data_IF_498553565805
#
_entry.id   IF_498553565805
#
_cell.length_a   1.000
_cell.length_b   1.000
_cell.length_c   1.000
_cell.angle_alpha   90.00
_cell.angle_beta   90.00
_cell.angle_gamma   90.00
#
_symmetry.space_group_name_H-M   'P 1'
#
loop_
_entity.id
_entity.type
_entity.pdbx_description
1 polymer ?
#
# COMPACT_ATOMS: atom_id res chain seq x y z
N UNK A 1 25.64 -6.60 33.75
CA UNK A 1 24.53 -5.67 33.78
C UNK A 1 23.61 -6.45 32.86
N UNK A 2 22.29 -6.94 32.87
CA UNK A 2 21.43 -7.26 31.59
C UNK A 2 21.08 -5.65 30.95
N UNK A 3 21.58 -4.58 30.15
CA UNK A 3 20.54 -3.70 29.75
C UNK A 3 19.23 -4.06 29.55
N UNK A 4 18.33 -3.98 30.36
CA UNK A 4 17.08 -3.80 29.84
C UNK A 4 16.34 -3.26 28.74
N UNK A 5 16.27 -4.64 27.68
CA UNK A 5 15.65 -3.96 26.43
C UNK A 5 14.39 -3.36 26.35
N UNK A 6 13.96 -1.98 25.74
CA UNK A 6 13.01 -1.51 25.86
C UNK A 6 11.89 -2.77 25.26
N UNK A 7 11.00 -3.17 25.30
CA UNK A 7 10.22 -3.71 24.34
C UNK A 7 8.64 -2.93 24.13
N UNK A 8 8.59 -2.88 23.00
CA UNK A 8 7.29 -2.04 22.30
C UNK A 8 6.32 -2.81 21.69
N UNK A 9 4.96 -2.78 21.64
CA UNK A 9 4.26 -3.70 21.23
C UNK A 9 3.36 -2.94 20.54
N UNK A 10 3.03 -3.13 18.99
CA UNK A 10 2.59 -2.61 17.60
C UNK A 10 1.33 -3.21 17.67
N UNK A 11 0.03 -2.27 17.69
CA UNK A 11 -0.93 -2.44 16.81
C UNK A 11 -1.70 -2.11 15.48
N UNK A 12 -1.05 -2.85 14.95
CA UNK A 12 -1.65 -1.65 13.46
C UNK A 12 -1.28 -2.58 12.33
N UNK A 13 -1.40 -1.72 11.05
CA UNK A 13 -0.88 -2.56 9.94
C UNK A 13 0.34 -2.90 9.59
N UNK A 14 0.86 -1.32 8.26
CA UNK A 14 2.07 -1.67 7.50
C UNK A 14 3.15 -0.57 8.13
N UNK A 15 2.72 0.11 8.66
CA UNK A 15 3.68 1.44 9.20
C UNK A 15 4.18 0.85 9.83
N UNK A 16 3.55 0.30 11.16
CA UNK A 16 4.32 -0.54 12.96
C UNK A 16 5.09 -1.40 12.05
N UNK A 17 4.63 -2.51 11.40
CA UNK A 17 5.18 -3.29 10.20
C UNK A 17 6.45 -2.94 9.85
N UNK A 18 6.42 -1.98 9.00
CA UNK A 18 7.62 -1.50 8.69
C UNK A 18 9.01 -0.91 9.74
N UNK A 19 8.17 -0.24 10.65
CA UNK A 19 8.94 0.23 11.93
C UNK A 19 9.52 -1.03 12.70
N UNK A 20 9.06 -2.01 13.21
CA UNK A 20 9.36 -3.24 13.61
C UNK A 20 10.38 -3.98 12.91
N UNK A 21 10.29 -4.30 11.43
CA UNK A 21 11.50 -5.26 10.60
C UNK A 21 12.38 -4.29 10.53
N UNK A 22 12.61 -2.71 10.59
CA UNK A 22 13.48 -2.17 10.44
C UNK A 22 14.26 -2.35 11.54
N UNK A 23 14.06 -2.08 12.82
CA UNK A 23 14.47 -1.75 13.99
C UNK A 23 14.91 -3.09 15.03
N UNK A 24 14.22 -4.09 14.90
CA UNK A 24 14.74 -5.73 14.62
C UNK A 24 15.72 -5.57 14.50
N UNK A 25 16.19 -5.64 13.00
CA UNK A 25 17.07 -5.75 12.41
C UNK A 25 18.52 -4.77 12.44
N UNK A 26 17.99 -3.58 12.77
CA UNK A 26 19.44 -2.82 13.34
C UNK A 26 19.50 -2.26 14.62
N UNK A 27 18.72 -2.26 15.73
CA UNK A 27 19.21 -2.06 16.76
C UNK A 27 18.80 -3.12 18.20
N UNK A 28 19.56 -3.46 18.86
CA UNK A 28 19.70 -4.77 19.59
C UNK A 28 19.08 -4.15 21.13
N UNK A 29 19.00 -2.91 21.47
CA UNK A 29 18.54 -2.64 22.43
C UNK A 29 16.64 -2.07 22.30
N UNK A 30 16.68 -1.99 21.54
CA UNK A 30 14.61 -1.91 21.57
C UNK A 30 14.29 -3.14 20.74
N UNK A 31 13.14 -3.66 21.24
CA UNK A 31 12.30 -5.12 20.73
C UNK A 31 11.16 -4.48 20.48
N UNK A 32 10.62 -4.30 19.23
CA UNK A 32 9.28 -4.68 18.46
C UNK A 32 8.51 -5.90 18.19
N UNK A 33 7.44 -6.30 18.39
CA UNK A 33 6.37 -7.34 18.64
C UNK A 33 5.87 -6.34 17.88
N UNK A 34 4.89 -6.85 16.53
CA UNK A 34 4.09 -6.43 15.88
C UNK A 34 2.66 -7.26 15.55
N UNK A 35 1.63 -6.91 16.16
CA UNK A 35 0.13 -7.33 15.29
C UNK A 35 -0.54 -6.83 14.62
N UNK A 36 -0.83 -7.89 12.90
CA UNK A 36 -1.31 -6.92 12.44
C UNK A 36 -2.81 -7.06 12.75
N UNK A 37 -3.54 -5.25 12.75
CA UNK A 37 -4.46 -5.31 12.96
C UNK A 37 -5.56 -4.43 11.89
N UNK A 38 -6.88 -4.30 11.92
CA UNK A 38 -7.52 -3.48 11.15
C UNK A 38 -8.85 -3.45 11.25
N UNK A 39 -9.13 -3.63 12.30
CA UNK A 39 -10.31 -3.02 12.76
C UNK A 39 -10.27 -3.34 14.67
N UNK A 40 -10.22 -2.34 15.50
CA UNK A 40 -10.23 -2.67 16.97
C UNK A 40 -11.32 -3.04 17.97
N UNK A 41 -12.24 -3.00 17.53
CA UNK A 41 -13.64 -3.62 17.76
C UNK A 41 -13.62 -5.07 18.07
N UNK A 42 -12.62 -5.76 17.30
CA UNK A 42 -12.70 -7.42 17.97
C UNK A 42 -11.63 -7.60 18.72
N UNK A 43 -11.10 -6.48 19.37
CA UNK A 43 -10.19 -7.03 20.65
C UNK A 43 -11.24 -6.76 21.82
N UNK A 44 -12.70 -6.53 21.61
CA UNK A 44 -13.83 -6.52 22.67
C UNK A 44 -14.24 -7.80 23.60
N UNK A 45 -14.37 -8.72 22.67
CA UNK A 45 -14.94 -10.24 22.81
C UNK A 45 -14.49 -10.69 24.10
N UNK A 46 -15.11 -11.54 24.70
CA UNK A 46 -15.15 -11.80 25.73
C UNK A 46 -14.68 -13.54 25.35
N UNK A 47 -14.07 -13.69 26.29
CA UNK A 47 -14.09 -15.69 26.16
C UNK A 47 -13.30 -16.51 24.55
N UNK A 48 -11.95 -15.87 24.90
CA UNK A 48 -11.63 -16.52 23.31
C UNK A 48 -11.10 -17.71 22.73
N UNK A 49 -11.00 -18.48 24.23
CA UNK A 49 -10.21 -19.39 24.45
C UNK A 49 -11.06 -20.51 23.18
N UNK A 50 -11.78 -21.06 23.09
CA UNK A 50 -12.34 -21.62 22.21
C UNK A 50 -12.05 -21.60 20.55
N UNK A 51 -11.98 -20.45 20.67
CA UNK A 51 -11.52 -19.50 19.15
C UNK A 51 -10.08 -19.81 18.95
N UNK A 52 -9.25 -20.15 19.93
CA UNK A 52 -8.11 -20.09 19.88
C UNK A 52 -7.65 -21.97 19.08
N UNK A 53 -8.29 -22.41 19.75
CA UNK A 53 -7.73 -23.76 19.34
C UNK A 53 -8.52 -24.21 18.25
N UNK A 54 -9.26 -23.75 17.71
CA UNK A 54 -10.17 -23.78 16.36
C UNK A 54 -9.33 -22.52 15.20
N UNK A 55 -8.78 -21.81 15.74
CA UNK A 55 -8.30 -20.38 14.87
C UNK A 55 -6.61 -21.19 14.22
N UNK A 56 -6.06 -22.16 14.82
CA UNK A 56 -4.53 -22.22 14.63
C UNK A 56 -4.64 -23.06 12.75
N UNK A 57 -5.40 -23.48 12.66
CA UNK A 57 -5.87 -24.10 10.95
C UNK A 57 -6.17 -23.49 9.88
N UNK A 58 -6.62 -21.97 10.35
CA UNK A 58 -7.30 -21.17 9.28
C UNK A 58 -5.95 -20.26 8.54
N UNK A 59 -6.20 -20.14 7.78
CA UNK A 59 -5.71 -19.21 6.67
C UNK A 59 -6.16 -18.46 6.72
N UNK A 60 -5.94 -16.94 6.77
CA UNK A 60 -6.14 -15.60 7.11
C UNK A 60 -5.21 -14.48 7.09
N UNK A 61 -5.15 -13.79 6.75
CA UNK A 61 -4.90 -12.24 7.14
C UNK A 61 -5.79 -10.77 7.35
N UNK A 62 -5.35 -10.39 8.57
CA UNK A 62 -4.82 -10.63 9.44
C UNK A 62 -5.04 -12.02 10.21
N UNK A 63 -3.65 -12.71 10.67
CA UNK A 63 -4.72 -13.90 11.56
C UNK A 63 -5.26 -13.87 12.98
N UNK A 64 -6.22 -14.55 12.54
CA UNK A 64 -6.93 -14.50 13.96
C UNK A 64 -6.68 -14.27 15.24
N UNK A 65 -5.48 -14.92 15.35
CA UNK A 65 -4.82 -14.75 16.75
C UNK A 65 -4.49 -12.90 16.71
N UNK A 66 -3.53 -12.50 15.95
CA UNK A 66 -3.90 -11.38 16.15
C UNK A 66 -4.84 -10.27 16.23
N UNK A 67 -5.90 -10.85 15.86
CA UNK A 67 -7.13 -10.17 16.31
C UNK A 67 -8.11 -10.31 17.37
N UNK A 68 -7.42 -11.44 18.24
CA UNK A 68 -8.18 -11.47 19.54
C UNK A 68 -7.03 -11.88 20.99
N UNK A 69 -5.98 -12.24 20.63
CA UNK A 69 -4.66 -12.15 21.31
C UNK A 69 -4.14 -11.13 21.47
N UNK A 70 -4.13 -10.00 20.34
CA UNK A 70 -2.92 -8.90 20.33
C UNK A 70 -2.45 -8.11 21.69
N UNK A 71 -3.12 -8.42 22.53
CA UNK A 71 -2.72 -7.45 24.09
C UNK A 71 -2.58 -9.14 25.42
N UNK A 72 -2.29 -9.94 25.06
CA UNK A 72 -1.50 -10.96 25.75
C UNK A 72 -0.40 -10.67 26.51
N UNK A 73 0.09 -10.75 26.96
CA UNK A 73 1.16 -10.28 27.64
C UNK A 73 1.60 -9.10 27.43
N UNK A 74 0.62 -8.03 27.89
CA UNK A 74 0.95 -6.46 27.87
C UNK A 74 1.24 -6.08 29.05
N UNK A 75 1.31 -6.89 29.79
CA UNK A 75 2.07 -6.37 30.93
C UNK A 75 3.68 -6.36 31.05
N UNK A 76 4.14 -7.20 30.40
CA UNK A 76 5.81 -7.54 29.62
C UNK A 76 6.51 -5.91 28.68
N UNK A 77 5.17 -5.57 27.93
CA UNK A 77 5.89 -4.46 27.22
C UNK A 77 6.22 -2.69 28.09
N UNK A 78 6.92 -2.08 27.44
CA UNK A 78 7.31 -0.22 28.10
C UNK A 78 5.93 0.52 27.25
N UNK A 79 5.55 0.23 25.88
CA UNK A 79 5.32 1.00 25.05
C UNK A 79 4.29 0.12 24.30
N UNK A 80 2.91 0.75 23.77
CA UNK A 80 1.82 0.40 22.98
C UNK A 80 2.43 1.54 21.75
N UNK A 81 2.74 1.09 20.95
CA UNK A 81 2.35 1.60 19.35
C UNK A 81 1.01 1.46 18.84
N UNK A 82 -0.30 2.49 18.69
CA UNK A 82 -1.51 1.89 18.26
C UNK A 82 -1.36 2.88 16.26
N UNK A 83 -2.23 1.96 15.01
CA UNK A 83 -1.84 2.81 14.43
C UNK A 83 -3.34 3.44 13.92
N UNK A 84 -3.15 4.32 13.69
CA UNK A 84 -5.03 5.42 13.42
C UNK A 84 -5.20 4.78 11.82
N UNK A 85 -6.31 4.55 11.85
CA UNK A 85 -6.84 3.79 10.18
C UNK A 85 -8.46 3.99 10.38
N UNK A 86 -8.85 3.96 8.90
CA UNK A 86 -10.54 3.59 8.94
C UNK A 86 -10.31 2.20 8.74
N UNK A 87 -11.26 1.82 10.11
CA UNK A 87 -11.02 0.24 10.06
C UNK A 87 -12.29 -0.55 9.25
N UNK A 88 -11.57 -1.99 9.02
CA UNK A 88 -11.97 -2.74 7.91
C UNK A 88 -13.55 -2.99 8.88
N UNK A 89 -14.57 -3.38 8.11
CA UNK A 89 -16.10 -4.12 7.86
C UNK A 89 -15.50 -5.29 8.16
N UNK A 90 -16.22 -5.48 9.36
CA UNK A 90 -15.94 -7.18 10.39
C UNK A 90 -16.90 -8.19 9.40
N UNK A 91 -16.64 -9.42 10.17
CA UNK A 91 -17.72 -10.46 9.70
C UNK A 91 -17.62 -10.93 10.74
N UNK A 92 -18.84 -12.01 10.54
CA UNK A 92 -19.33 -12.58 12.07
C UNK A 92 -19.66 -13.59 12.18
N UNK A 93 -19.30 -14.47 12.91
CA UNK A 93 -19.78 -16.38 12.77
C UNK A 93 -20.77 -16.62 13.56
N UNK A 94 -22.19 -16.37 13.85
CA UNK A 94 -23.41 -16.74 14.25
C UNK A 94 -22.99 -17.97 15.20
N UNK A 95 -22.14 -18.88 14.84
CA UNK A 95 -22.30 -20.42 15.66
C UNK A 95 -21.57 -20.03 17.02
N UNK A 96 -20.35 -19.00 17.09
CA UNK A 96 -19.18 -18.66 17.66
C UNK A 96 -19.83 -17.49 18.64
N UNK A 97 -20.13 -16.80 17.88
CA UNK A 97 -21.16 -15.41 18.57
C UNK A 97 -19.65 -14.32 18.42
N UNK A 98 -18.93 -14.31 17.65
CA UNK A 98 -17.50 -14.13 17.41
C UNK A 98 -17.39 -12.98 16.05
N UNK A 99 -16.61 -11.78 15.96
CA UNK A 99 -16.38 -10.69 14.82
C UNK A 99 -14.82 -10.71 14.48
N UNK A 100 -14.74 -11.10 13.60
CA UNK A 100 -12.93 -10.62 12.77
C UNK A 100 -12.78 -9.83 11.51
N UNK A 101 -12.03 -9.61 11.26
CA UNK A 101 -12.00 -8.63 10.11
C UNK A 101 -10.99 -9.01 9.20
N UNK A 102 -11.44 -9.63 8.12
CA UNK A 102 -9.87 -9.93 7.03
C UNK A 102 -9.95 -8.62 5.82
N UNK A 103 -8.35 -9.10 5.34
CA UNK A 103 -8.28 -8.03 4.11
C UNK A 103 -8.22 -9.60 2.76
N UNK A 104 -7.71 -10.86 3.27
CA UNK A 104 -8.11 -11.94 2.52
C UNK A 104 -8.67 -12.45 2.99
N UNK A 105 -10.39 -12.92 2.06
CA UNK A 105 -11.13 -13.64 2.81
C UNK A 105 -11.16 -14.81 1.45
N UNK A 106 -10.83 -16.18 2.49
CA UNK A 106 -10.94 -17.43 1.66
C UNK A 106 -12.09 -18.13 1.97
N UNK A 107 -11.99 -19.58 1.07
CA UNK A 107 -13.41 -20.29 0.82
C UNK A 107 -13.35 -20.51 1.93
N UNK A 108 -12.35 -21.10 3.30
CA UNK A 108 -11.86 -21.11 4.64
C UNK A 108 -12.34 -20.82 5.37
N UNK A 109 -12.59 -19.90 5.31
CA UNK A 109 -12.98 -18.75 5.91
C UNK A 109 -14.80 -18.62 6.19
N UNK A 110 -15.40 -19.30 4.96
CA UNK A 110 -16.74 -19.00 4.78
C UNK A 110 -17.02 -20.44 4.72
N UNK A 111 -16.02 -21.51 4.92
CA UNK A 111 -17.01 -22.46 5.60
C UNK A 111 -16.43 -22.59 6.64
N UNK A 112 -16.00 -22.10 7.79
CA UNK A 112 -15.93 -21.62 9.08
C UNK A 112 -17.04 -20.69 9.72
N UNK A 113 -17.76 -20.72 8.82
CA UNK A 113 -19.15 -19.79 9.13
C UNK A 113 -18.86 -18.31 9.41
N UNK A 114 -17.99 -17.68 8.64
CA UNK A 114 -17.75 -16.26 8.98
C UNK A 114 -18.95 -15.31 7.87
N UNK A 115 -19.29 -14.52 7.95
CA UNK A 115 -20.31 -13.86 7.06
C UNK A 115 -20.20 -12.33 7.15
N UNK A 116 -20.25 -11.96 5.76
CA UNK A 116 -20.00 -10.34 6.11
C UNK A 116 -20.83 -9.84 6.73
N UNK A 117 -20.72 -8.39 7.79
CA UNK A 117 -21.86 -7.76 7.98
C UNK A 117 -22.26 -7.49 6.98
N UNK A 118 -23.95 -6.96 6.44
CA UNK A 118 -24.98 -6.55 5.83
C UNK A 118 -24.73 -4.84 5.76
N UNK A 119 -24.66 -4.86 6.76
CA UNK A 119 -25.33 -3.00 7.93
C UNK A 119 -24.57 -2.84 8.59
N UNK A 120 -22.90 -2.97 8.43
CA UNK A 120 -22.19 -2.64 9.59
C UNK A 120 -21.87 -1.03 9.20
N UNK A 121 -22.38 0.03 10.21
CA UNK A 121 -21.99 1.30 10.62
C UNK A 121 -20.74 1.10 11.67
N UNK A 122 -19.67 1.54 11.37
CA UNK A 122 -18.71 1.75 11.97
C UNK A 122 -19.15 2.88 13.27
N UNK A 123 -18.74 2.73 14.63
CA UNK A 123 -19.34 3.46 15.78
C UNK A 123 -18.28 4.43 15.64
N UNK A 124 -18.31 5.85 16.51
CA UNK A 124 -17.39 6.63 16.51
C UNK A 124 -15.66 6.05 17.03
N UNK A 125 -15.18 6.53 15.65
CA UNK A 125 -13.48 5.98 15.99
C UNK A 125 -12.95 6.21 17.61
N UNK A 126 -12.90 7.35 17.84
CA UNK A 126 -12.80 7.89 19.46
C UNK A 126 -13.28 7.55 20.26
N UNK A 127 -14.08 7.14 20.17
CA UNK A 127 -14.99 6.41 21.48
C UNK A 127 -14.17 4.60 21.45
N UNK A 128 -14.21 4.30 20.12
CA UNK A 128 -13.34 2.91 20.43
C UNK A 128 -11.98 2.97 20.57
N UNK A 129 -11.22 3.92 20.28
CA UNK A 129 -9.59 4.18 20.35
C UNK A 129 -9.83 4.41 21.80
N UNK A 130 -10.84 5.17 22.74
CA UNK A 130 -10.76 5.19 24.18
C UNK A 130 -11.06 3.80 24.93
N UNK A 131 -12.07 3.09 24.36
CA UNK A 131 -12.01 1.71 25.06
C UNK A 131 -10.67 0.88 24.86
N UNK A 132 -10.29 1.34 23.36
CA UNK A 132 -8.73 0.38 23.72
C UNK A 132 -7.63 1.14 24.57
N UNK A 133 -7.46 2.20 24.62
CA UNK A 133 -6.65 2.75 25.33
C UNK A 133 -6.92 2.22 26.75
N UNK A 134 -8.25 2.31 27.87
CA UNK A 134 -8.76 1.88 28.90
C UNK A 134 -8.47 0.71 29.21
N UNK A 135 -8.42 -0.86 28.08
CA UNK A 135 -8.31 -2.17 28.54
C UNK A 135 -6.67 -1.78 28.11
N UNK A 136 -5.70 -1.62 27.54
CA UNK A 136 -4.51 -1.30 27.74
C UNK A 136 -4.01 -1.03 29.34
N UNK A 137 -4.55 -0.30 29.74
CA UNK A 137 -4.20 0.50 31.02
C UNK A 137 -4.71 -0.43 32.02
N UNK A 138 -5.81 -1.29 31.75
CA UNK A 138 -6.25 -2.59 32.42
C UNK A 138 -5.53 -3.57 33.14
N UNK A 139 -4.56 -3.81 31.86
CA UNK A 139 -3.59 -4.97 31.52
C UNK A 139 -2.23 -4.22 32.57
N UNK A 140 -1.78 -3.24 31.71
CA UNK A 140 -0.79 -2.84 32.28
C UNK A 140 -0.76 -0.87 32.46
N UNK A 141 -0.63 -0.57 33.95
CA UNK A 141 -1.27 0.64 34.05
C UNK A 141 -0.15 1.91 33.47
N UNK A 142 1.09 1.60 33.86
CA UNK A 142 2.28 2.45 33.77
C UNK A 142 2.84 2.15 32.02
N UNK A 143 2.04 1.51 31.14
CA UNK A 143 2.48 1.28 29.83
C UNK A 143 2.18 2.72 29.17
N UNK A 144 3.47 3.41 28.40
CA UNK A 144 3.11 4.32 27.54
C UNK A 144 2.42 4.31 25.82
N UNK A 145 1.66 4.81 25.79
CA UNK A 145 1.33 4.97 24.11
C UNK A 145 1.74 5.81 23.12
N UNK A 146 1.92 5.92 21.84
CA UNK A 146 1.83 6.42 21.26
C UNK A 146 1.09 5.78 19.80
N UNK A 147 0.18 7.06 19.51
CA UNK A 147 -0.67 6.82 18.24
C UNK A 147 -0.02 7.46 16.99
N UNK A 148 -0.04 6.16 15.85
CA UNK A 148 0.27 6.72 14.62
C UNK A 148 -0.59 6.41 13.52
N UNK A 149 -0.72 7.59 12.75
CA UNK A 149 -1.61 7.96 12.06
C UNK A 149 -1.13 7.02 10.58
N UNK A 150 -2.26 5.81 9.65
CA UNK A 150 -1.69 4.84 9.37
C UNK A 150 -1.24 5.04 7.65
N UNK A 151 -1.78 6.35 7.35
CA UNK A 151 -2.00 6.95 5.96
C UNK A 151 -1.03 8.52 5.98
N UNK A 152 -0.56 8.44 4.81
CA UNK A 152 -0.01 9.77 4.44
C UNK A 152 -1.44 10.64 3.54
N UNK A 153 -1.96 11.60 4.52
CA UNK A 153 -2.97 12.45 3.64
C UNK A 153 -2.53 14.12 3.51
N UNK A 154 -2.85 14.87 2.05
CA UNK A 154 -2.77 15.88 1.85
C UNK A 154 -3.98 16.87 2.15
N UNK A 155 -4.00 17.84 2.77
CA UNK A 155 -5.11 18.99 2.92
C UNK A 155 -5.53 20.02 1.64
N UNK A 156 -4.66 19.76 0.23
CA UNK A 156 -5.09 20.35 -0.35
C UNK A 156 -6.64 19.57 -1.82
N UNK A 157 -6.97 20.60 -2.32
CA UNK A 157 -8.35 20.26 -2.55
C UNK A 157 -8.56 19.97 -4.27
N UNK A 158 -7.55 19.59 -4.68
CA UNK A 158 -7.57 19.63 -6.20
C UNK A 158 -7.37 17.74 -6.28
N UNK A 159 -6.21 17.35 -5.59
CA UNK A 159 -5.67 16.16 -5.97
C UNK A 159 -5.70 15.50 -4.43
N UNK A 160 -6.79 15.11 -3.88
CA UNK A 160 -6.72 14.49 -2.44
C UNK A 160 -5.74 12.93 -2.48
N UNK A 161 -4.62 13.20 -2.02
CA UNK A 161 -4.18 12.07 -1.41
C UNK A 161 -4.51 11.31 0.05
N UNK A 162 -4.67 9.94 0.01
CA UNK A 162 -4.92 9.77 1.29
C UNK A 162 -6.74 9.18 1.84
N UNK A 163 -6.80 8.63 2.80
CA UNK A 163 -8.57 9.05 2.98
C UNK A 163 -8.67 9.78 3.66
N UNK A 164 -10.23 10.11 3.15
CA UNK A 164 -10.97 11.61 3.83
C UNK A 164 -11.38 11.05 4.77
N UNK A 165 -11.59 9.64 4.66
CA UNK A 165 -12.10 8.96 6.68
C UNK A 165 -11.05 9.21 7.77
N UNK A 166 -9.69 8.60 6.81
CA UNK A 166 -8.89 9.17 7.90
C UNK A 166 -8.79 10.52 8.33
N UNK A 167 -8.25 11.40 7.60
CA UNK A 167 -8.70 12.80 7.85
C UNK A 167 -9.67 13.40 8.72
N UNK A 168 -10.80 12.99 8.66
CA UNK A 168 -11.83 13.37 9.81
C UNK A 168 -11.53 12.41 11.35
N UNK A 169 -11.52 11.43 10.89
CA UNK A 169 -10.47 10.63 12.27
C UNK A 169 -9.47 11.44 12.75
N UNK A 170 -8.61 11.82 11.99
CA UNK A 170 -7.44 12.20 12.60
C UNK A 170 -7.82 14.23 13.07
N UNK A 171 -8.53 14.39 12.67
CA UNK A 171 -9.49 16.07 13.25
C UNK A 171 -9.71 15.38 14.13
N UNK A 172 -10.56 14.60 14.57
CA UNK A 172 -11.51 14.46 15.76
C UNK A 172 -10.73 13.99 16.56
N UNK A 173 -9.45 13.07 16.37
CA UNK A 173 -8.56 13.02 17.53
C UNK A 173 -7.44 14.33 18.24
N UNK A 174 -7.32 15.05 17.38
CA UNK A 174 -7.30 16.28 17.67
C UNK A 174 -7.62 16.97 18.69
N UNK A 175 -8.91 17.29 18.88
CA UNK A 175 -10.07 17.62 19.31
C UNK A 175 -10.20 16.45 20.55
N UNK A 176 -10.24 15.31 20.52
CA UNK A 176 -9.83 14.65 21.79
C UNK A 176 -9.55 14.74 23.04
N UNK A 177 -10.37 14.46 24.03
CA UNK A 177 -9.49 14.46 25.24
C UNK A 177 -8.21 12.98 25.66
N UNK A 178 -8.31 12.00 24.64
CA UNK A 178 -7.08 11.18 24.53
C UNK A 178 -5.80 11.99 25.12
N UNK A 179 -5.37 13.19 24.24
CA UNK A 179 -4.19 13.97 23.58
C UNK A 179 -3.71 14.39 24.80
N UNK A 180 -4.71 15.13 26.17
CA UNK A 180 -4.12 16.01 26.94
C UNK A 180 -3.45 14.87 28.22
N UNK A 181 -3.42 13.00 28.01
CA UNK A 181 -2.71 12.55 28.78
C UNK A 181 -1.40 12.82 28.32
N UNK A 182 -0.54 13.01 29.32
CA UNK A 182 1.01 12.92 28.96
C UNK A 182 1.77 12.06 29.31
N UNK A 183 1.24 10.58 29.06
CA UNK A 183 1.52 9.35 28.79
C UNK A 183 0.88 8.70 27.23
N UNK A 184 0.75 9.75 26.74
CA UNK A 184 0.02 9.63 25.35
C UNK A 184 0.53 10.31 24.49
N UNK A 185 1.43 10.32 23.23
CA UNK A 185 1.99 10.96 22.21
C UNK A 185 1.57 10.50 21.11
N UNK A 186 1.42 11.48 20.13
CA UNK A 186 0.78 11.54 18.63
C UNK A 186 1.92 11.76 17.79
N UNK A 187 2.20 10.58 16.81
CA UNK A 187 3.28 10.68 16.20
C UNK A 187 2.14 10.89 14.56
N UNK A 188 1.83 12.36 14.57
CA UNK A 188 1.14 13.00 13.60
C UNK A 188 2.08 13.26 11.98
N UNK A 189 2.52 11.95 10.90
CA UNK A 189 3.29 12.18 9.44
C UNK A 189 2.58 12.90 8.85
N UNK A 190 1.67 13.83 8.83
CA UNK A 190 1.02 14.42 7.83
C UNK A 190 2.01 15.59 8.45
N UNK A 191 1.78 16.32 9.99
CA UNK A 191 2.54 17.68 10.20
C UNK A 191 4.44 17.35 9.69
N UNK A 192 4.70 16.37 9.79
CA UNK A 192 6.31 16.12 9.55
C UNK A 192 6.48 16.50 7.96
N UNK A 193 5.59 15.89 7.37
CA UNK A 193 5.76 16.53 5.94
C UNK A 193 5.43 17.28 5.76
N UNK A 194 4.36 18.23 6.30
CA UNK A 194 4.05 19.75 5.49
C UNK A 194 4.85 20.40 6.62
N UNK A 195 5.76 20.27 7.50
CA UNK A 195 6.61 21.33 8.10
C UNK A 195 7.96 21.18 7.13
N UNK A 196 7.86 20.60 6.10
CA UNK A 196 9.00 19.85 5.39
C UNK A 196 8.64 20.31 4.03
N UNK A 197 7.37 20.85 3.72
CA UNK A 197 7.05 21.50 2.65
C UNK A 197 5.99 20.35 1.67
N UNK A 198 5.12 20.59 0.28
CA UNK A 198 4.31 19.64 -0.33
C UNK A 198 5.41 18.51 -1.18
N UNK A 199 6.68 19.47 -1.58
CA UNK A 199 8.07 19.02 -2.39
C UNK A 199 8.21 17.38 -1.72
N UNK A 200 7.71 17.01 -0.49
CA UNK A 200 8.58 15.93 -0.23
C UNK A 200 7.62 14.52 -0.67
N UNK A 201 6.24 14.80 -0.84
CA UNK A 201 5.04 13.70 -1.41
C UNK A 201 5.52 13.52 -2.76
N UNK A 202 6.04 14.36 -3.39
CA UNK A 202 5.51 14.12 -5.22
C UNK A 202 7.14 13.31 -5.32
N UNK A 203 8.42 13.19 -4.59
CA UNK A 203 9.30 12.00 -4.96
C UNK A 203 9.38 11.07 -3.65
N UNK A 204 8.99 10.75 -2.83
CA UNK A 204 8.70 10.19 -1.82
C UNK A 204 7.51 9.16 -1.96
N UNK A 205 7.39 8.69 -3.12
CA UNK A 205 6.63 7.49 -3.25
C UNK A 205 6.45 7.10 -5.05
N UNK A 206 7.34 5.71 -4.78
CA UNK A 206 7.82 5.61 -6.40
C UNK A 206 6.84 4.80 -6.97
N UNK A 207 5.45 4.38 -6.77
CA UNK A 207 4.38 3.02 -7.56
C UNK A 207 3.68 3.94 -9.03
N UNK A 208 3.91 4.09 -9.84
CA UNK A 208 2.97 4.61 -10.40
C UNK A 208 1.64 3.60 -10.92
N UNK A 209 0.52 3.97 -10.90
CA UNK A 209 -0.53 3.34 -11.50
C UNK A 209 -1.84 4.02 -12.38
N UNK A 210 -2.67 3.74 -12.94
CA UNK A 210 -4.04 4.08 -13.28
C UNK A 210 -5.26 3.81 -12.42
N UNK A 211 -5.72 5.44 -12.15
CA UNK A 211 -6.86 5.00 -11.07
C UNK A 211 -8.13 5.13 -12.18
N UNK A 212 -8.99 4.70 -12.05
CA UNK A 212 -10.46 5.30 -12.40
C UNK A 212 -11.27 6.52 -11.53
N UNK A 213 -11.56 7.31 -11.80
CA UNK A 213 -12.01 8.34 -11.39
C UNK A 213 -13.93 7.90 -10.78
N UNK A 214 -14.05 7.98 -8.94
CA UNK A 214 -15.01 7.49 -8.41
C UNK A 214 -16.27 7.92 -9.38
N UNK A 215 -17.52 7.03 -10.03
CA UNK A 215 -17.88 7.40 -10.53
C UNK A 215 -17.77 8.34 -11.54
N UNK A 216 -16.82 8.30 -12.41
CA UNK A 216 -16.91 8.74 -14.04
C UNK A 216 -15.64 7.51 -14.11
N UNK A 217 -16.30 7.40 -15.94
CA UNK A 217 -15.54 6.91 -16.79
C UNK A 217 -13.80 7.00 -17.25
N UNK A 218 -13.35 8.16 -16.89
CA UNK A 218 -12.12 8.96 -16.52
C UNK A 218 -11.37 7.88 -15.80
N UNK A 219 -9.78 8.14 -16.56
CA UNK A 219 -8.68 7.46 -16.47
C UNK A 219 -7.44 8.40 -15.84
N UNK A 220 -6.61 8.50 -15.24
CA UNK A 220 -5.88 9.23 -14.78
C UNK A 220 -4.84 8.57 -14.17
N UNK A 221 -3.44 8.83 -14.10
CA UNK A 221 -2.52 8.10 -13.46
C UNK A 221 -1.99 8.88 -12.15
N UNK A 222 -2.18 8.38 -11.25
CA UNK A 222 -1.56 7.71 -10.22
C UNK A 222 -0.43 7.54 -9.20
N UNK A 223 -0.39 8.18 -8.14
CA UNK A 223 0.85 7.57 -7.52
C UNK A 223 0.71 6.54 -6.04
N UNK A 224 1.11 5.45 -6.22
CA UNK A 224 0.53 4.70 -4.63
C UNK A 224 1.38 5.50 -3.23
N UNK A 225 0.40 6.47 -3.08
CA UNK A 225 0.72 7.55 -2.10
C UNK A 225 0.82 6.75 -0.41
N UNK A 226 0.18 5.30 -0.55
CA UNK A 226 -0.24 4.57 0.70
C UNK A 226 0.92 4.39 1.37
N UNK A 227 2.11 3.59 1.15
CA UNK A 227 3.71 3.48 0.97
C UNK A 227 4.58 4.06 1.05
N UNK A 228 4.85 4.62 2.02
CA UNK A 228 6.42 5.47 2.19
C UNK A 228 7.33 4.74 1.61
N UNK A 229 8.28 5.69 1.10
CA UNK A 229 9.74 5.34 0.93
C UNK A 229 10.63 4.89 2.08
N UNK A 230 11.43 4.44 1.80
CA UNK A 230 12.48 3.89 2.87
C UNK A 230 13.08 4.63 3.28
N UNK A 231 13.47 5.53 3.02
CA UNK A 231 13.93 7.38 3.38
C UNK A 231 12.45 7.59 4.64
N UNK A 232 11.34 7.97 3.74
CA UNK A 232 10.32 8.59 4.87
C UNK A 232 10.22 7.18 6.10
N UNK A 233 9.99 6.31 5.91
CA UNK A 233 10.24 5.30 6.95
C UNK A 233 10.95 5.57 7.89
N UNK A 234 12.07 5.49 7.17
CA UNK A 234 12.98 6.20 8.24
C UNK A 234 13.20 7.57 9.48
N UNK A 235 12.35 8.90 8.71
CA UNK A 235 12.03 10.00 9.72
C UNK A 235 11.06 9.38 10.36
N UNK A 236 10.07 8.36 10.05
CA UNK A 236 8.90 8.39 10.97
C UNK A 236 9.12 7.44 12.40
N UNK A 237 10.14 6.57 12.00
CA UNK A 237 11.28 5.96 12.82
C UNK A 237 11.61 6.63 13.76
N UNK A 238 12.67 7.63 13.43
CA UNK A 238 13.22 8.52 13.91
C UNK A 238 12.44 9.31 14.76
N UNK A 239 11.38 9.98 14.83
CA UNK A 239 10.57 10.82 14.90
C UNK A 239 9.29 9.91 16.42
N UNK A 240 9.20 8.96 16.03
CA UNK A 240 8.85 7.52 17.39
C UNK A 240 9.56 7.56 18.14
N UNK A 241 10.90 6.89 17.61
CA UNK A 241 11.84 7.12 18.73
C UNK A 241 12.21 8.50 19.60
N UNK A 242 11.83 9.83 19.41
CA UNK A 242 11.99 11.00 19.58
C UNK A 242 10.60 11.21 20.63
N UNK A 243 9.67 10.94 20.06
CA UNK A 243 8.29 10.53 21.28
C UNK A 243 8.60 9.63 22.50
N UNK A 244 9.20 8.52 21.80
CA UNK A 244 9.45 7.67 23.02
C UNK A 244 10.58 8.05 23.99
N UNK A 245 11.12 8.81 23.67
CA UNK A 245 12.27 9.74 24.51
C UNK A 245 11.40 10.67 25.44
N UNK A 246 10.86 11.63 24.85
CA UNK A 246 9.87 12.63 25.78
C UNK A 246 8.52 11.55 26.97
N UNK A 247 8.66 10.52 26.36
CA UNK A 247 8.36 9.20 27.49
C UNK A 247 8.64 8.88 28.06
N UNK A 248 9.60 9.11 28.59
CA UNK A 248 10.70 8.57 29.42
C UNK A 248 11.89 7.51 29.36
N UNK A 249 12.18 6.97 27.94
CA UNK A 249 12.90 6.11 27.74
C UNK A 249 14.48 6.63 27.17
N UNK A 250 15.40 6.52 27.38
CA UNK A 250 16.21 7.11 26.66
C UNK A 250 16.61 6.01 25.30
N UNK A 251 16.39 6.28 24.65
CA UNK A 251 16.31 5.59 23.22
C UNK A 251 17.71 6.72 22.10
N UNK A 252 18.83 6.75 22.55
CA UNK A 252 19.47 7.13 21.55
C UNK A 252 19.89 6.63 19.75
N UNK A 253 18.93 6.89 19.58
CA UNK A 253 18.92 6.24 18.13
C UNK A 253 19.16 7.36 17.09
N UNK A 254 20.15 7.28 16.30
CA UNK A 254 20.93 8.19 15.85
C UNK A 254 20.45 7.45 14.05
N UNK A 255 19.95 8.03 13.31
CA UNK A 255 19.27 7.65 12.01
C UNK A 255 19.92 8.95 11.47
N UNK A 256 21.37 9.43 11.37
CA UNK A 256 22.02 9.98 10.57
C UNK A 256 22.38 10.69 9.28
N UNK A 257 23.13 9.15 9.14
CA UNK A 257 23.08 9.19 7.61
C UNK A 257 22.04 8.83 6.43
N UNK A 258 20.90 8.70 6.70
CA UNK A 258 19.67 8.37 5.99
C UNK A 258 18.94 10.10 5.96
N UNK A 259 18.75 10.60 6.98
CA UNK A 259 18.67 11.72 7.29
C UNK A 259 19.10 13.21 6.43
N UNK A 260 20.22 12.97 6.15
CA UNK A 260 21.49 13.79 5.34
C UNK A 260 21.19 13.17 4.09
N UNK A 261 20.94 11.99 3.22
CA UNK A 261 20.82 11.46 2.37
C UNK A 261 19.34 11.78 1.48
N UNK A 262 17.84 11.55 2.60
CA UNK A 262 16.77 12.40 2.35
C UNK A 262 16.45 14.01 2.20
N UNK A 263 17.15 14.29 3.12
CA UNK A 263 17.61 16.07 2.98
C UNK A 263 18.09 16.38 1.13
N UNK A 264 18.88 15.29 0.94
CA UNK A 264 19.51 15.79 -0.59
C UNK A 264 18.82 15.16 -1.44
N UNK A 265 17.94 14.31 -1.22
CA UNK A 265 16.89 13.79 -2.37
C UNK A 265 15.94 15.26 -2.89
N UNK A 266 15.16 15.77 -1.72
CA UNK A 266 14.22 16.42 -1.51
C UNK A 266 15.02 18.59 -1.76
N UNK A 267 16.86 18.39 -1.44
CA UNK A 267 16.99 19.79 -2.34
C UNK A 267 16.49 19.53 -3.46
N UNK A 268 15.96 21.29 -3.83
CA UNK A 268 15.53 21.79 -5.01
C UNK A 268 14.27 22.63 -4.91
N UNK A 269 14.08 23.25 -5.88
CA UNK A 269 13.20 24.19 -6.26
C UNK A 269 11.68 23.81 -6.61
N UNK A 270 11.57 23.10 -7.90
CA UNK A 270 10.77 22.30 -7.93
C UNK A 270 10.52 20.88 -8.51
N UNK A 271 9.73 20.38 -8.81
CA UNK A 271 9.26 18.83 -8.82
C UNK A 271 9.87 18.20 -9.80
N UNK A 272 11.05 19.16 -10.66
CA UNK A 272 11.38 18.57 -11.93
C UNK A 272 13.30 18.50 -11.18
N UNK A 273 13.63 19.29 -10.06
CA UNK A 273 14.99 18.93 -9.74
C UNK A 273 14.91 18.04 -8.59
N UNK A 274 13.65 18.13 -7.83
CA UNK A 274 13.53 16.71 -6.83
C UNK A 274 13.83 15.84 -7.30
N UNK A 275 13.13 15.02 -8.39
CA UNK A 275 12.65 13.81 -9.14
C UNK A 275 14.38 13.66 -9.97
N UNK A 276 14.98 14.70 -10.17
CA UNK A 276 15.99 14.88 -11.02
C UNK A 276 16.92 14.15 -9.84
N UNK A 277 17.26 14.53 -8.59
CA UNK A 277 17.97 13.72 -7.86
C UNK A 277 17.33 12.74 -7.50
N UNK A 278 16.51 12.46 -7.29
CA UNK A 278 15.93 11.21 -7.03
C UNK A 278 16.64 9.78 -7.86
N UNK A 279 16.48 10.65 -9.51
CA UNK A 279 16.99 9.63 -10.17
C UNK A 279 18.21 9.68 -10.46
N UNK A 280 19.19 10.58 -10.22
CA UNK A 280 20.77 10.57 -10.01
C UNK A 280 21.59 10.02 -8.90
N UNK A 281 20.52 10.00 -8.02
CA UNK A 281 21.02 9.14 -6.58
C UNK A 281 20.57 7.18 -7.31
N UNK A 282 19.05 6.86 -7.15
CA UNK A 282 19.06 5.72 -7.10
C UNK A 282 19.41 5.06 -8.60
N UNK A 283 20.13 5.88 -9.23
CA UNK A 283 21.18 5.68 -10.73
C UNK A 283 22.42 5.64 -10.59
N UNK A 284 23.47 5.42 -9.85
CA UNK A 284 24.83 5.28 -9.81
C UNK A 284 25.17 6.51 -10.66
N UNK A 285 25.44 7.57 -10.25
CA UNK A 285 25.65 8.40 -11.00
C UNK A 285 26.05 8.80 -12.57
N UNK A 286 25.30 7.62 -13.16
CA UNK A 286 25.68 7.55 -14.41
C UNK A 286 24.38 7.20 -15.18
N UNK A 287 23.32 7.74 -15.29
CA UNK A 287 21.89 7.91 -16.11
C UNK A 287 22.24 7.29 -17.43
N UNK A 288 23.37 7.13 -18.28
CA UNK A 288 23.76 5.89 -18.93
C UNK A 288 23.19 4.38 -19.18
N UNK A 289 22.94 4.03 -18.15
CA UNK A 289 23.32 2.57 -17.02
C UNK A 289 22.11 2.44 -16.19
N UNK A 290 21.02 2.64 -16.97
CA UNK A 290 19.74 2.16 -15.97
C UNK A 290 19.49 1.12 -15.68
N UNK A 291 19.75 0.76 -14.23
CA UNK A 291 19.37 -0.92 -14.58
C UNK A 291 17.75 -0.66 -13.72
N UNK A 292 17.00 -0.99 -14.42
CA UNK A 292 15.41 -0.82 -14.81
C UNK A 292 15.04 -2.47 -13.60
N UNK A 293 16.08 -3.17 -13.02
CA UNK A 293 15.45 -4.07 -12.35
C UNK A 293 14.41 -4.67 -11.17
N UNK A 294 15.01 -3.09 -10.47
CA UNK A 294 14.20 -2.76 -9.40
C UNK A 294 12.42 -1.87 -10.03
N UNK A 295 11.54 -2.57 -9.44
CA UNK A 295 10.37 -1.78 -9.57
C UNK A 295 10.17 -0.46 -9.05
N UNK A 296 10.60 -0.06 -7.97
CA UNK A 296 10.77 1.12 -7.28
C UNK A 296 11.37 2.30 -7.90
N UNK A 297 12.58 1.67 -8.83
CA UNK A 297 13.54 2.76 -9.49
C UNK A 297 13.37 2.98 -10.59
N UNK A 298 12.48 2.07 -11.12
CA UNK A 298 11.28 1.72 -12.94
C UNK A 298 10.29 2.89 -12.91
N UNK A 299 9.45 2.72 -11.61
CA UNK A 299 8.46 4.04 -11.29
C UNK A 299 9.30 5.25 -11.05
N UNK A 300 10.11 5.40 -10.61
CA UNK A 300 10.78 6.55 -10.13
C UNK A 300 11.19 7.28 -11.58
N UNK A 301 12.14 6.47 -11.89
CA UNK A 301 12.29 6.64 -13.01
C UNK A 301 11.70 7.37 -14.44
N UNK A 302 10.48 6.43 -14.57
CA UNK A 302 9.24 6.48 -15.61
C UNK A 302 8.25 8.14 -14.83
N UNK A 303 8.22 8.16 -13.63
CA UNK A 303 7.70 9.46 -12.67
C UNK A 303 8.24 10.92 -13.78
N UNK A 304 9.72 10.87 -13.60
CA UNK A 304 10.42 11.70 -14.05
C UNK A 304 10.62 12.12 -14.82
N UNK A 305 10.74 11.04 -15.82
CA UNK A 305 10.47 11.33 -17.52
C UNK A 305 8.78 11.50 -18.27
N UNK A 306 8.21 11.49 -17.24
CA UNK A 306 6.59 11.94 -17.94
C UNK A 306 6.89 13.51 -17.20
N UNK A 307 7.55 14.06 -16.40
CA UNK A 307 7.43 15.26 -15.92
C UNK A 307 8.28 16.01 -17.11
N UNK A 308 9.63 15.61 -16.51
CA UNK A 308 10.51 16.43 -17.50
C UNK A 308 10.80 16.18 -18.99
N UNK A 309 9.88 15.41 -19.54
CA UNK A 309 10.15 14.81 -20.72
C UNK A 309 11.45 14.80 -21.70
N UNK A 310 12.12 14.36 -20.67
CA UNK A 310 13.72 13.58 -20.95
C UNK A 310 13.43 12.70 -22.10
N UNK A 311 14.02 12.89 -22.81
CA UNK A 311 13.47 11.83 -24.23
C UNK A 311 14.72 11.02 -23.96
N UNK A 312 16.11 10.67 -23.83
CA UNK A 312 17.03 9.70 -23.53
C UNK A 312 16.51 8.83 -22.29
N UNK A 313 16.00 9.17 -21.52
CA UNK A 313 14.97 7.77 -20.59
C UNK A 313 13.80 7.44 -20.91
N UNK A 314 13.37 8.56 -21.70
CA UNK A 314 11.77 7.93 -22.81
C UNK A 314 12.20 6.46 -23.68
N UNK A 315 13.22 6.64 -24.02
CA UNK A 315 13.57 5.92 -24.92
C UNK A 315 14.40 4.62 -24.36
N UNK A 316 15.22 4.85 -22.72
CA UNK A 316 15.73 3.76 -22.55
C UNK A 316 13.56 2.82 -21.40
N UNK A 317 13.14 3.46 -21.24
CA UNK A 317 11.92 3.44 -20.67
C UNK A 317 11.60 2.22 -21.91
N UNK A 318 11.25 2.95 -23.07
CA UNK A 318 10.49 2.10 -24.46
C UNK A 318 11.14 0.83 -24.84
N UNK A 319 12.44 1.01 -24.61
CA UNK A 319 13.57 -0.46 -25.09
C UNK A 319 13.41 -1.25 -23.44
N UNK A 320 13.04 -0.68 -22.36
CA UNK A 320 12.27 -1.92 -21.36
C UNK A 320 11.63 -2.42 -21.49
N UNK A 321 10.21 -1.78 -21.53
CA UNK A 321 9.02 -1.82 -22.09
C UNK A 321 9.14 -3.51 -23.23
N UNK A 322 9.82 -2.89 -24.45
CA UNK A 322 9.96 -3.49 -25.72
C UNK A 322 10.50 -5.25 -24.92
N UNK A 323 11.61 -5.38 -24.32
CA UNK A 323 12.36 -6.64 -23.77
C UNK A 323 11.54 -7.13 -22.15
N UNK A 324 10.43 -6.39 -21.59
CA UNK A 324 9.38 -7.54 -20.78
C UNK A 324 9.33 -8.29 -20.77
N UNK A 325 8.42 -8.75 -21.81
CA UNK A 325 7.89 -10.15 -21.96
C UNK A 325 8.79 -11.51 -21.84
N UNK A 326 9.79 -10.78 -22.52
CA UNK A 326 10.82 -12.10 -23.06
C UNK A 326 11.73 -12.10 -21.94
N UNK A 327 11.85 -11.15 -21.04
CA UNK A 327 13.34 -11.21 -20.36
C UNK A 327 12.92 -11.34 -18.89
N UNK A 328 11.86 -10.71 -18.59
CA UNK A 328 11.41 -10.41 -17.06
C UNK A 328 10.34 -11.36 -16.73
N UNK A 329 9.09 -11.25 -17.65
CA UNK A 329 7.97 -12.42 -17.15
C UNK A 329 8.05 -13.94 -17.90
N UNK A 330 8.96 -14.52 -17.31
CA UNK A 330 9.06 -15.96 -17.96
C UNK A 330 8.07 -17.02 -17.18
N UNK A 331 7.43 -17.09 -15.53
CA UNK A 331 6.91 -17.95 -15.27
C UNK A 331 5.36 -17.36 -14.12
N UNK A 332 4.49 -18.09 -13.79
CA UNK A 332 3.82 -17.63 -13.12
C UNK A 332 4.20 -17.25 -11.81
N UNK A 333 5.22 -17.28 -11.21
CA UNK A 333 5.29 -16.80 -9.98
C UNK A 333 5.63 -15.02 -10.30
N UNK A 334 6.05 -14.73 -11.67
CA UNK A 334 6.34 -13.60 -11.60
C UNK A 334 5.03 -11.97 -11.80
N UNK A 335 3.79 -13.07 -11.82
CA UNK A 335 2.73 -12.26 -12.00
C UNK A 335 2.51 -11.48 -10.47
N UNK A 336 2.95 -12.39 -9.08
CA UNK A 336 3.15 -11.32 -8.16
C UNK A 336 4.26 -10.89 -7.73
N UNK A 337 5.46 -11.07 -8.19
CA UNK A 337 6.59 -10.40 -8.24
C UNK A 337 6.79 -9.39 -9.22
N UNK A 338 5.95 -9.20 -10.17
CA UNK A 338 6.44 -8.15 -11.05
C UNK A 338 5.45 -6.77 -11.14
N UNK A 339 4.03 -7.24 -9.94
CA UNK A 339 3.17 -6.39 -10.40
C UNK A 339 2.91 -4.92 -10.30
N UNK A 340 4.47 -4.54 -9.53
CA UNK A 340 4.66 -2.61 -9.97
C UNK A 340 5.34 -2.44 -11.38
N UNK A 341 5.60 -3.15 -12.23
CA UNK A 341 6.14 -2.81 -13.27
C UNK A 341 5.03 -2.47 -14.18
N UNK A 342 4.10 -3.80 -14.27
CA UNK A 342 2.45 -3.49 -15.30
C UNK A 342 1.84 -2.37 -15.15
N UNK A 343 1.40 -2.06 -13.83
CA UNK A 343 1.10 -0.73 -13.54
C UNK A 343 1.72 0.08 -13.59
N UNK A 344 2.97 0.52 -13.99
CA UNK A 344 4.43 1.97 -13.87
C UNK A 344 4.31 1.83 -15.76
N UNK A 345 3.85 0.42 -16.50
CA UNK A 345 3.89 0.51 -18.13
C UNK A 345 2.56 1.07 -18.33
N UNK A 346 1.95 0.47 -17.53
CA UNK A 346 0.41 0.77 -18.02
C UNK A 346 -0.01 2.92 -17.83
N UNK A 347 0.49 3.25 -16.74
CA UNK A 347 0.93 4.30 -16.60
C UNK A 347 1.14 5.63 -17.35
N UNK A 348 2.91 5.10 -18.05
CA UNK A 348 3.84 5.71 -19.07
C UNK A 348 3.11 5.45 -20.22
N UNK A 349 2.44 4.04 -20.45
CA UNK A 349 1.85 4.11 -22.08
C UNK A 349 0.82 5.17 -22.45
N UNK A 350 -0.33 5.44 -21.01
CA UNK A 350 -1.22 6.26 -21.43
C UNK A 350 -1.59 7.62 -21.23
N UNK A 351 0.19 7.98 -20.47
CA UNK A 351 0.66 9.06 -20.46
C UNK A 351 1.31 10.02 -21.73
N UNK A 352 2.11 9.30 -22.27
CA UNK A 352 3.18 9.32 -22.98
C UNK A 352 2.08 9.30 -24.63
N UNK A 353 0.76 8.48 -24.80
CA UNK A 353 0.95 7.99 -25.78
C UNK A 353 1.61 7.04 -26.81
N UNK A 354 3.00 6.73 -26.55
CA UNK A 354 3.85 6.20 -27.35
C UNK A 354 3.12 5.09 -27.84
N UNK A 355 3.02 4.38 -29.39
CA UNK A 355 2.90 3.11 -29.79
C UNK A 355 3.82 1.96 -29.22
N UNK A 356 3.20 1.80 -28.51
CA UNK A 356 3.41 0.04 -28.15
C UNK A 356 2.62 -1.11 -28.28
N UNK A 357 1.54 -0.75 -28.73
CA UNK A 357 0.47 -2.28 -29.51
C UNK A 357 1.22 -3.12 -29.48
N UNK A 358 2.26 -3.62 -30.29
CA UNK A 358 3.18 -4.73 -30.47
C UNK A 358 3.89 -5.15 -29.22
N UNK A 359 4.55 -4.54 -28.60
CA UNK A 359 4.81 -5.12 -27.16
C UNK A 359 3.66 -5.55 -25.88
N UNK A 360 3.04 -4.49 -25.89
CA UNK A 360 1.78 -4.79 -24.99
C UNK A 360 1.28 -6.21 -25.42
N UNK A 361 0.94 -6.20 -26.79
CA UNK A 361 0.23 -7.25 -27.09
C UNK A 361 1.11 -9.09 -27.18
N UNK A 362 2.57 -8.68 -26.96
CA UNK A 362 3.12 -10.07 -26.73
C UNK A 362 3.41 -10.19 -25.19
N UNK A 363 3.57 -8.96 -24.07
CA UNK A 363 2.95 -9.01 -22.26
C UNK A 363 1.49 -10.05 -21.89
N UNK A 364 0.32 -9.01 -23.11
CA UNK A 364 -1.00 -9.83 -22.41
C UNK A 364 -0.82 -11.12 -22.96
N UNK A 365 -0.34 -11.84 -24.31
CA UNK A 365 -0.52 -12.85 -24.56
C UNK A 365 -0.08 -13.91 -23.59
N UNK A 366 1.38 -13.59 -23.11
CA UNK A 366 1.98 -14.16 -22.14
C UNK A 366 1.13 -14.36 -20.74
N UNK A 367 0.70 -13.19 -20.24
CA UNK A 367 -0.26 -13.27 -18.69
C UNK A 367 -1.35 -14.26 -19.42
N UNK A 368 -2.12 -14.43 -20.35
CA UNK A 368 -3.58 -14.67 -20.75
C UNK A 368 -2.79 -16.43 -20.85
N UNK A 369 -1.46 -16.84 -21.25
CA UNK A 369 -1.43 -17.94 -21.22
C UNK A 369 -1.13 -18.11 -20.04
N UNK A 370 -0.46 -17.78 -19.11
CA UNK A 370 -0.01 -18.18 -17.65
C UNK A 370 -1.14 -18.57 -16.99
N UNK A 371 -2.45 -17.66 -16.58
CA UNK A 371 -3.46 -17.86 -15.90
C UNK A 371 -4.04 -19.12 -16.21
N UNK A 372 -4.06 -19.87 -17.33
CA UNK A 372 -4.35 -21.16 -17.14
C UNK A 372 -3.26 -22.26 -16.40
N UNK A 373 -2.44 -21.61 -15.84
CA UNK A 373 -1.90 -22.40 -15.35
C UNK A 373 -2.13 -22.20 -13.71
N UNK A 374 -2.27 -21.18 -13.16
CA UNK A 374 -2.30 -20.34 -11.99
C UNK A 374 -3.93 -20.96 -11.14
N UNK A 375 -3.58 -20.79 -10.14
CA UNK A 375 -5.31 -20.93 -8.66
C UNK A 375 -4.82 -20.01 -7.93
N UNK A 376 -5.78 -19.44 -7.13
CA UNK A 376 -6.00 -18.82 -6.15
C UNK A 376 -5.51 -17.38 -5.88
N UNK A 377 -4.35 -16.48 -5.49
CA UNK A 377 -4.23 -15.58 -4.87
C UNK A 377 -3.12 -14.92 -6.79
N UNK A 378 -2.46 -15.54 -7.28
CA UNK A 378 -2.26 -15.58 -8.43
C UNK A 378 -3.30 -15.56 -9.76
N UNK A 379 -4.36 -15.67 -9.46
CA UNK A 379 -5.47 -15.18 -10.59
C UNK A 379 -5.71 -13.70 -10.50
N UNK A 380 -5.98 -13.31 -9.36
CA UNK A 380 -6.28 -12.04 -8.95
C UNK A 380 -5.28 -11.15 -9.79
N UNK A 381 -3.87 -11.23 -10.05
CA UNK A 381 -2.85 -10.82 -10.65
C UNK A 381 -3.15 -10.88 -11.85
N UNK A 382 -3.03 -11.73 -12.26
CA UNK A 382 -3.50 -11.93 -13.85
C UNK A 382 -4.78 -11.09 -14.24
N UNK A 383 -5.80 -11.44 -13.50
CA UNK A 383 -6.81 -10.53 -14.02
C UNK A 383 -6.53 -8.73 -13.77
N UNK A 384 -5.88 -8.73 -12.60
CA UNK A 384 -5.75 -6.79 -12.54
C UNK A 384 -5.18 -6.74 -13.89
N UNK A 385 -4.02 -7.32 -14.05
CA UNK A 385 -3.28 -7.20 -15.03
C UNK A 385 -3.64 -6.77 -16.90
N UNK A 386 -4.30 -7.98 -17.09
CA UNK A 386 -5.08 -7.53 -18.24
C UNK A 386 -6.38 -6.74 -18.47
N UNK A 387 -6.69 -6.07 -17.56
CA UNK A 387 -7.16 -5.20 -17.29
C UNK A 387 -7.06 -3.56 -17.41
N UNK A 388 -5.42 -3.59 -17.05
CA UNK A 388 -4.78 -2.53 -17.24
C UNK A 388 -4.15 -2.49 -18.52
N UNK A 389 -3.48 -3.73 -19.03
CA UNK A 389 -3.47 -3.40 -20.66
C UNK A 389 -4.24 -3.74 -21.32
N UNK A 390 -6.03 -4.20 -21.73
CA UNK A 390 -6.80 -3.79 -22.08
C UNK A 390 -7.01 -2.31 -21.90
N UNK A 391 -7.12 -1.76 -20.91
CA UNK A 391 -7.12 -0.19 -20.87
C UNK A 391 -6.56 0.81 -21.79
N UNK A 392 -5.08 0.31 -21.68
CA UNK A 392 -3.85 1.05 -22.29
C UNK A 392 -3.95 0.58 -23.73
N UNK A 393 -4.18 0.02 -24.10
CA UNK A 393 -4.97 -0.77 -25.64
C UNK A 393 -5.35 0.07 -26.24
N UNK A 394 -6.96 -0.06 -25.21
CA UNK A 394 -7.77 1.21 -25.81
C UNK A 394 -7.51 2.14 -26.07
N UNK A 395 -6.85 3.13 -24.88
CA UNK A 395 -6.73 4.36 -24.74
C UNK A 395 -5.61 4.35 -26.21
N UNK A 396 -4.31 3.45 -26.63
CA UNK A 396 -3.51 3.46 -28.07
C UNK A 396 -4.43 3.83 -29.08
N UNK A 397 -5.20 2.89 -29.07
CA UNK A 397 -6.23 3.51 -30.64
C UNK A 397 -6.28 4.56 -31.29
N UNK A 398 -6.12 5.73 -30.62
CA UNK A 398 -6.74 7.20 -31.05
C UNK A 398 -4.85 7.48 -31.47
N UNK A 399 -4.03 6.58 -31.04
CA UNK A 399 -2.35 7.46 -31.47
C UNK A 399 -2.29 6.73 -32.87
N UNK A 400 -2.22 5.07 -32.42
CA UNK A 400 -1.98 3.70 -33.48
C UNK A 400 -3.42 2.99 -34.14
N UNK A 401 -3.87 4.06 -35.28
CA UNK A 401 -5.40 3.40 -35.59
C UNK A 401 -4.76 2.24 -37.00
N UNK A 402 -3.69 2.48 -36.97
CA UNK A 402 -3.15 1.03 -37.85
C UNK A 402 -2.85 0.01 -37.30
N UNK A 403 -2.68 -0.08 -35.67
CA UNK A 403 -2.96 -1.28 -34.84
C UNK A 403 -4.28 -1.90 -34.41
N UNK A 404 -5.45 -1.41 -34.78
CA UNK A 404 -6.54 -1.56 -34.71
C UNK A 404 -7.21 -3.17 -34.87
N UNK A 405 -6.55 -3.91 -35.75
CA UNK A 405 -6.62 -5.27 -36.20
C UNK A 405 -5.84 -6.09 -34.62
N UNK A 406 -4.52 -5.92 -34.43
CA UNK A 406 -3.78 -6.78 -33.32
C UNK A 406 -4.85 -6.33 -32.03
N UNK A 407 -5.73 -5.01 -32.05
CA UNK A 407 -6.35 -4.55 -30.57
C UNK A 407 -7.82 -5.60 -30.55
N UNK A 408 -8.23 -5.75 -31.74
CA UNK A 408 -9.30 -6.43 -32.29
C UNK A 408 -9.06 -7.89 -31.78
N UNK A 409 -8.25 -8.27 -32.31
CA UNK A 409 -7.97 -9.88 -31.97
C UNK A 409 -7.61 -9.89 -30.36
N UNK A 410 -6.91 -8.95 -29.70
CA UNK A 410 -6.83 -9.56 -28.02
C UNK A 410 -8.21 -9.21 -27.43
N UNK A 411 -9.47 -8.51 -27.81
CA UNK A 411 -10.50 -7.98 -27.37
C UNK A 411 -11.23 -9.41 -27.54
N UNK A 412 -11.38 -10.22 -28.20
CA UNK A 412 -11.89 -11.82 -29.01
C UNK A 412 -10.97 -12.11 -27.98
N UNK A 413 -10.23 -12.61 -27.98
CA UNK A 413 -9.48 -13.69 -26.90
C UNK A 413 -10.13 -13.33 -25.44
N UNK A 414 -10.01 -12.17 -25.03
CA UNK A 414 -11.14 -11.92 -23.81
C UNK A 414 -12.34 -12.09 -23.66
N UNK A 415 -12.79 -12.19 -24.67
CA UNK A 415 -14.71 -12.05 -24.59
C UNK A 415 -14.97 -13.99 -24.56
N UNK A 416 -13.93 -14.22 -24.84
CA UNK A 416 -13.78 -16.42 -25.01
C UNK A 416 -12.70 -16.61 -24.28
N UNK A 417 -12.26 -16.23 -23.11
CA UNK A 417 -11.74 -16.54 -22.08
C UNK A 417 -12.57 -16.66 -21.16
N UNK A 418 -12.37 -17.91 -20.31
CA UNK A 418 -13.31 -18.46 -19.17
C UNK A 418 -12.59 -17.63 -18.16
N UNK A 419 -11.67 -16.96 -17.79
CA UNK A 419 -11.61 -16.25 -16.74
C UNK A 419 -11.73 -14.52 -16.50
N UNK A 420 -12.65 -14.02 -17.91
CA UNK A 420 -12.75 -12.53 -17.92
C UNK A 420 -14.46 -12.69 -17.52
N UNK A 421 -15.28 -13.49 -17.79
CA UNK A 421 -16.85 -13.16 -18.01
C UNK A 421 -17.23 -13.46 -16.17
N UNK A 422 -16.02 -13.48 -15.28
CA UNK A 422 -16.66 -13.44 -14.03
C UNK A 422 -15.63 -12.09 -13.66
N UNK A 423 -14.91 -11.18 -14.17
CA UNK A 423 -14.34 -10.23 -13.58
C UNK A 423 -15.18 -8.76 -14.08
N UNK A 424 -15.78 -8.58 -13.45
CA UNK A 424 -16.73 -6.93 -13.72
C UNK A 424 -15.93 -5.73 -14.51
N UNK A 425 -14.84 -5.49 -14.26
CA UNK A 425 -13.94 -4.64 -14.58
C UNK A 425 -13.22 -4.52 -16.12
N UNK A 426 -13.02 -6.09 -16.24
CA UNK A 426 -12.54 -6.60 -17.47
C UNK A 426 -13.92 -6.63 -18.79
N UNK A 427 -15.04 -7.22 -17.90
CA UNK A 427 -16.05 -7.13 -19.09
C UNK A 427 -16.55 -5.11 -19.26
N UNK A 428 -16.58 -4.55 -18.35
CA UNK A 428 -16.69 -3.09 -18.60
C UNK A 428 -16.08 -2.80 -19.56
N UNK A 429 -14.41 -3.31 -19.61
CA UNK A 429 -13.61 -2.93 -21.21
C UNK A 429 -14.10 -3.40 -22.00
N UNK A 430 -14.12 -4.80 -22.20
CA UNK A 430 -15.35 -5.17 -23.45
C UNK A 430 -16.06 -3.97 -23.80
N UNK A 431 -17.19 -4.32 -23.11
CA UNK A 431 -18.31 -3.64 -23.57
C UNK A 431 -18.01 -2.00 -24.03
N UNK A 432 -16.58 -1.31 -23.63
CA UNK A 432 -16.47 0.02 -23.93
C UNK A 432 -15.60 -0.11 -25.17
N UNK A 433 -14.81 -1.51 -25.68
CA UNK A 433 -14.62 -1.50 -26.88
C UNK A 433 -15.37 -2.09 -27.91
N UNK A 434 -16.26 -2.64 -27.83
CA UNK A 434 -17.50 -2.76 -28.42
C UNK A 434 -18.37 -1.87 -29.10
N UNK A 435 -18.26 -0.90 -28.10
CA UNK A 435 -19.16 0.75 -28.18
C UNK A 435 -18.61 1.01 -29.25
N UNK A 436 -16.90 1.40 -28.70
CA UNK A 436 -16.51 2.11 -30.05
C UNK A 436 -15.67 1.31 -31.59
N UNK A 437 -16.03 0.00 -31.24
CA UNK A 437 -16.32 -0.41 -32.91
C UNK A 437 -17.80 -0.33 -33.03
N UNK A 438 -18.77 0.11 -32.77
CA UNK A 438 -20.48 0.46 -33.14
C UNK A 438 -20.39 2.28 -33.85
N UNK A 439 -19.31 2.71 -33.23
CA UNK A 439 -18.95 4.11 -33.79
C UNK A 439 -18.30 4.51 -35.10
N UNK A 440 -17.45 3.29 -35.44
CA UNK A 440 -16.78 3.52 -37.05
C UNK A 440 -17.80 2.79 -37.92
#
# INVERSE_FOLDING_TARGET
MKTNQLKIIGLGRCIIGHMTNYTNLHFDNVKITHHYLINYETLFQEDMEEVRQASDSIVSMPKLQDQWFSLDALDQYNVCLIEIFPPSVPYFNEELNKMACFQLYSEELNECGFKKFESYEFQNYIATLEKLITKIREINSDIKIVLVNGELITKNKSNFIGSKELNAIIEDLKNSTILYDKNIKFLNMIDLLECNNTMNYETGFPYLYLRRIRNSDEIVVSRDCKHATKELRLMFLQEMFNLVNELGYDLRIQIEEEKKRYKNLIAGATFSDRAKNFVEYSLSTNFAYLDLTNPRDFSTSVSYALETKDLLLIENIKTFIQNFSDKYLLEPSDLKSKFYYIRTIAAFVYDTKICLVEDLHKIFLKILSMSDYVSGELDNFALLWLDDLATILLASLSSCSDKNKQVAELFELLQNSRYVQDYRDLDKCILRYEKLQLFK
#
